data_IF_501561504294
#
_entry.id   IF_501561504294
#
_cell.length_a   1.000
_cell.length_b   1.000
_cell.length_c   1.000
_cell.angle_alpha   90.00
_cell.angle_beta   90.00
_cell.angle_gamma   90.00
#
_symmetry.space_group_name_H-M   'P 1'
#
loop_
_entity.id
_entity.type
_entity.pdbx_description
1 polymer ?
#
# COMPACT_ATOMS: atom_id res chain seq x y z
N UNK A 1 14.39 69.31 3.33
CA UNK A 1 12.95 68.50 3.85
C UNK A 1 12.33 67.33 3.06
N UNK A 2 13.11 66.02 2.79
CA UNK A 2 12.96 64.89 2.27
C UNK A 2 11.62 64.32 2.83
N UNK A 3 10.29 64.21 1.75
CA UNK A 3 9.00 63.51 2.74
C UNK A 3 9.45 62.29 2.84
N UNK A 4 8.62 61.91 3.98
CA UNK A 4 8.58 60.54 4.68
C UNK A 4 7.89 59.43 4.09
N UNK A 5 7.11 59.99 3.10
CA UNK A 5 5.96 58.96 2.60
C UNK A 5 6.43 57.74 1.27
N UNK A 6 7.72 57.95 0.66
CA UNK A 6 8.66 56.68 0.15
C UNK A 6 8.51 55.63 1.20
N UNK A 7 9.19 55.51 2.03
CA UNK A 7 9.57 54.55 3.08
C UNK A 7 8.41 53.15 3.38
N UNK A 8 7.40 54.21 3.48
CA UNK A 8 6.04 53.58 3.91
C UNK A 8 5.26 52.51 2.83
N UNK A 9 5.56 52.75 1.17
CA UNK A 9 5.29 52.20 0.39
C UNK A 9 5.71 50.84 0.29
N UNK A 10 7.41 50.98 0.32
CA UNK A 10 8.10 49.96 -0.05
C UNK A 10 8.39 48.91 0.82
N UNK A 11 7.82 48.80 2.16
CA UNK A 11 7.58 48.21 3.29
C UNK A 11 5.96 47.81 3.18
N UNK A 12 4.88 48.24 2.62
CA UNK A 12 3.65 47.58 2.28
C UNK A 12 3.63 46.59 1.12
N UNK A 13 4.42 47.17 0.61
CA UNK A 13 4.54 45.77 -0.66
C UNK A 13 5.51 44.61 -0.70
N UNK A 14 6.14 44.56 0.38
CA UNK A 14 6.79 43.85 1.00
C UNK A 14 5.88 42.57 2.13
N UNK A 15 5.64 43.58 2.71
CA UNK A 15 4.39 42.90 3.76
C UNK A 15 3.25 41.96 3.10
N UNK A 16 2.67 42.63 1.84
CA UNK A 16 1.43 41.97 0.93
C UNK A 16 2.07 40.95 0.10
N UNK A 17 3.32 40.91 -0.20
CA UNK A 17 3.96 39.76 -0.83
C UNK A 17 4.22 38.68 -0.04
N UNK A 18 4.95 38.69 1.36
CA UNK A 18 5.40 37.99 2.09
C UNK A 18 3.77 37.12 2.51
N UNK A 19 2.80 37.87 2.79
CA UNK A 19 1.85 37.15 3.37
C UNK A 19 0.58 36.38 2.65
N UNK A 20 0.98 36.93 1.00
CA UNK A 20 0.34 36.49 0.06
C UNK A 20 1.13 35.08 -0.34
N UNK A 21 2.88 35.13 -0.40
CA UNK A 21 3.22 33.95 -0.45
C UNK A 21 3.08 33.06 0.76
N UNK A 22 3.33 33.17 2.11
CA UNK A 22 2.85 32.61 3.58
C UNK A 22 1.65 31.83 3.07
N UNK A 23 0.18 32.93 2.75
CA UNK A 23 -1.46 31.66 2.36
C UNK A 23 -0.80 31.02 1.21
N UNK A 24 -0.45 31.10 0.15
CA UNK A 24 0.05 30.43 -1.11
C UNK A 24 0.90 29.20 -0.45
N UNK A 25 1.51 29.01 0.83
CA UNK A 25 2.34 27.69 1.15
C UNK A 25 1.57 27.61 1.92
N UNK A 26 0.78 28.06 2.67
CA UNK A 26 0.16 26.89 3.77
C UNK A 26 -1.52 26.15 3.21
N UNK A 27 -1.62 26.95 1.98
CA UNK A 27 -2.92 26.16 1.39
C UNK A 27 -2.39 25.17 0.55
N UNK A 28 -0.87 24.72 0.16
CA UNK A 28 -0.82 23.48 -0.70
C UNK A 28 -0.01 22.42 0.27
N UNK A 29 0.31 23.00 1.88
CA UNK A 29 0.09 21.42 3.14
C UNK A 29 -1.02 21.15 2.82
N UNK A 30 -1.90 21.76 2.94
CA UNK A 30 -3.15 21.58 3.69
C UNK A 30 -4.01 20.73 2.11
N UNK A 31 -3.49 21.22 0.96
CA UNK A 31 -3.65 20.26 -0.47
C UNK A 31 -2.93 18.95 -0.50
N UNK A 32 -1.93 19.06 -0.39
CA UNK A 32 -1.62 17.65 0.25
C UNK A 32 -2.34 16.54 0.84
N UNK A 33 -1.87 16.91 2.24
CA UNK A 33 -2.49 15.88 2.92
C UNK A 33 -4.10 16.03 2.69
N UNK A 34 -4.97 16.45 2.45
CA UNK A 34 -6.38 16.30 1.70
C UNK A 34 -6.56 15.09 0.15
N UNK A 35 -5.40 15.07 0.10
CA UNK A 35 -4.99 14.03 -1.39
C UNK A 35 -4.95 12.47 -0.51
N UNK A 36 -4.37 12.32 0.60
CA UNK A 36 -4.84 10.78 1.30
C UNK A 36 -5.84 10.61 2.00
N UNK A 37 -6.48 12.17 2.14
CA UNK A 37 -7.92 11.50 2.97
C UNK A 37 -8.58 10.11 2.63
N UNK A 38 -8.89 9.86 1.45
CA UNK A 38 -9.68 8.36 1.11
C UNK A 38 -9.00 7.52 2.10
N UNK A 39 -7.71 7.41 2.16
CA UNK A 39 -6.50 6.12 2.56
C UNK A 39 -6.23 6.11 3.68
N UNK A 40 -6.67 7.51 4.51
CA UNK A 40 -6.93 7.46 5.85
C UNK A 40 -7.95 7.14 6.27
N UNK A 41 -8.70 7.38 5.40
CA UNK A 41 -10.31 7.46 6.29
C UNK A 41 -10.16 5.68 6.15
N UNK A 42 -9.65 5.23 5.03
CA UNK A 42 -9.51 3.33 5.11
C UNK A 42 -8.78 2.67 6.13
N UNK A 43 -7.64 3.42 6.19
CA UNK A 43 -6.74 3.30 8.12
C UNK A 43 -7.79 3.11 9.15
N UNK A 44 -8.45 4.46 9.14
CA UNK A 44 -9.34 4.69 10.42
C UNK A 44 -10.42 3.83 10.45
N UNK A 45 -11.03 3.03 9.25
CA UNK A 45 -12.10 1.49 9.42
C UNK A 45 -11.34 0.41 10.11
N UNK A 46 -9.78 0.40 10.01
CA UNK A 46 -9.14 -0.74 10.20
C UNK A 46 -8.53 -0.20 11.66
N UNK A 47 -9.27 0.33 12.09
CA UNK A 47 -8.58 1.40 13.48
C UNK A 47 -7.08 1.70 13.40
N UNK A 48 -6.66 2.03 12.60
CA UNK A 48 -5.05 2.56 12.32
C UNK A 48 -5.60 4.56 12.42
N UNK A 49 -5.50 5.29 13.53
CA UNK A 49 -5.58 6.27 13.54
C UNK A 49 -4.47 7.28 13.55
N UNK A 50 -4.39 8.18 12.43
CA UNK A 50 -3.05 9.30 11.66
C UNK A 50 -3.98 10.26 12.75
N UNK A 51 -3.56 10.98 12.99
CA UNK A 51 -3.67 12.41 13.75
C UNK A 51 -3.42 13.54 12.52
N UNK A 52 -4.27 13.71 11.67
CA UNK A 52 -3.96 15.32 10.81
C UNK A 52 -4.61 16.31 11.41
N UNK A 53 -4.12 17.24 10.96
CA UNK A 53 -5.02 18.69 12.25
C UNK A 53 -6.26 18.98 11.55
N UNK A 54 -6.45 18.65 10.14
CA UNK A 54 -7.60 19.10 9.77
C UNK A 54 -8.46 18.52 9.16
N UNK A 55 -8.48 17.36 9.40
CA UNK A 55 -9.62 16.30 8.58
C UNK A 55 -10.74 15.98 9.10
N UNK A 56 -11.16 16.21 10.94
CA UNK A 56 -12.27 15.97 11.59
C UNK A 56 -11.89 16.84 12.71
N UNK A 57 -13.01 17.99 12.45
CA UNK A 57 -13.33 18.90 13.50
C UNK A 57 -14.52 18.11 14.38
N UNK A 58 -14.79 16.99 14.86
CA UNK A 58 -15.67 16.46 15.75
C UNK A 58 -14.62 15.70 17.11
N UNK A 59 -14.21 16.53 17.47
CA UNK A 59 -13.24 16.21 18.86
C UNK A 59 -13.83 15.29 20.19
N UNK A 60 -15.12 15.01 19.82
CA UNK A 60 -15.94 14.55 20.73
C UNK A 60 -15.85 12.92 20.44
N UNK A 61 -16.60 12.94 19.24
CA UNK A 61 -17.66 11.33 18.55
C UNK A 61 -16.14 10.81 18.22
N UNK A 62 -15.33 11.59 17.81
CA UNK A 62 -14.24 10.72 17.36
C UNK A 62 -13.27 10.11 18.11
N UNK A 63 -13.41 10.64 19.77
CA UNK A 63 -12.98 9.95 20.78
C UNK A 63 -13.61 8.44 21.09
N UNK A 64 -14.77 8.71 21.23
CA UNK A 64 -15.75 7.00 21.25
C UNK A 64 -15.56 6.40 20.05
N UNK A 65 -15.39 7.31 18.64
CA UNK A 65 -15.38 6.10 17.57
C UNK A 65 -13.78 5.58 17.72
N UNK A 66 -12.60 6.45 18.20
CA UNK A 66 -11.75 5.97 18.40
C UNK A 66 -11.39 4.30 18.67
N UNK A 67 -11.73 4.74 20.26
CA UNK A 67 -11.93 3.81 20.99
C UNK A 67 -12.71 2.34 20.52
N UNK A 68 -13.81 2.33 19.78
CA UNK A 68 -14.82 1.40 19.58
C UNK A 68 -13.95 0.79 18.61
N UNK A 69 -13.66 1.34 17.21
CA UNK A 69 -12.72 0.75 16.05
C UNK A 69 -11.43 -0.01 16.60
N UNK A 70 -11.08 0.56 17.34
CA UNK A 70 -9.85 -0.04 18.47
C UNK A 70 -10.51 -1.85 18.78
N UNK A 71 -11.02 -1.43 19.71
CA UNK A 71 -11.97 -2.41 20.50
C UNK A 71 -12.44 -3.53 19.41
N UNK A 72 -12.78 -3.27 18.43
CA UNK A 72 -13.78 -3.71 17.70
C UNK A 72 -12.66 -4.69 16.66
N UNK A 73 -11.91 -3.80 15.80
CA UNK A 73 -10.64 -4.47 15.64
C UNK A 73 -9.86 -5.84 15.90
N UNK A 74 -9.53 -5.31 17.27
CA UNK A 74 -9.05 -6.43 18.22
C UNK A 74 -9.66 -7.51 18.01
N UNK A 75 -10.84 -7.31 18.86
CA UNK A 75 -12.05 -8.44 18.20
C UNK A 75 -12.13 -9.24 17.33
N UNK A 76 -12.17 -8.54 16.37
CA UNK A 76 -12.19 -9.02 14.94
C UNK A 76 -10.91 -9.76 14.35
N UNK A 77 -10.03 -9.75 14.69
CA UNK A 77 -9.15 -10.45 14.55
C UNK A 77 -8.72 -11.59 15.15
N UNK A 78 -9.19 -11.54 16.63
CA UNK A 78 -9.12 -12.70 17.52
C UNK A 78 -10.37 -13.88 16.83
N UNK A 79 -11.30 -13.38 16.58
CA UNK A 79 -12.48 -13.88 16.67
C UNK A 79 -12.31 -14.32 14.90
N UNK A 80 -11.56 -14.04 14.40
CA UNK A 80 -11.41 -14.58 13.17
C UNK A 80 -9.98 -15.58 13.02
N UNK A 81 -8.96 -15.12 13.80
CA UNK A 81 -7.91 -16.27 14.10
C UNK A 81 -8.43 -17.48 14.74
N UNK A 82 -9.52 -17.46 15.52
CA UNK A 82 -9.95 -18.86 16.37
C UNK A 82 -10.65 -19.09 15.82
N UNK A 83 -11.62 -18.80 14.89
CA UNK A 83 -12.51 -19.31 13.83
C UNK A 83 -12.12 -20.34 12.60
N UNK A 84 -10.33 -19.48 11.83
CA UNK A 84 -9.77 -20.29 11.41
C UNK A 84 -8.90 -21.31 11.69
N UNK A 85 -8.76 -21.36 13.09
CA UNK A 85 -7.90 -22.52 13.85
C UNK A 85 -9.14 -23.66 13.62
N UNK A 86 -10.43 -23.04 14.30
CA UNK A 86 -11.43 -24.47 14.68
C UNK A 86 -11.60 -24.97 13.08
N UNK A 87 -11.77 -23.51 11.98
CA UNK A 87 -11.69 -24.95 10.67
C UNK A 87 -10.70 -26.01 10.02
N UNK A 88 -9.55 -25.44 11.04
CA UNK A 88 -8.11 -26.20 10.31
C UNK A 88 -8.24 -27.63 10.74
N UNK A 89 -9.09 -27.55 12.00
CA UNK A 89 -9.50 -28.79 12.63
C UNK A 89 -10.29 -29.73 12.39
N UNK A 90 -11.11 -29.14 11.87
CA UNK A 90 -12.86 -29.51 11.34
C UNK A 90 -12.23 -30.02 10.05
N UNK A 91 -11.95 -29.07 8.99
CA UNK A 91 -11.98 -29.93 7.92
C UNK A 91 -10.86 -30.73 7.10
N UNK A 92 -11.32 -31.64 6.11
CA UNK A 92 -10.35 -32.76 5.69
C UNK A 92 -9.35 -32.53 5.46
N UNK A 93 -9.53 -31.08 4.32
CA UNK A 93 -8.41 -30.75 3.57
C UNK A 93 -7.53 -29.53 4.59
N UNK A 94 -6.76 -29.84 5.60
CA UNK A 94 -6.11 -29.71 6.60
C UNK A 94 -4.64 -28.76 5.61
N UNK A 95 -4.58 -29.66 4.47
CA UNK A 95 -3.51 -28.70 3.57
C UNK A 95 -3.73 -27.58 2.86
N UNK A 96 -5.58 -27.30 2.72
CA UNK A 96 -5.70 -25.82 2.18
C UNK A 96 -6.56 -24.91 2.98
N UNK A 97 -5.86 -25.40 4.51
CA UNK A 97 -6.81 -24.31 5.23
C UNK A 97 -5.52 -23.83 6.21
N UNK A 98 -4.37 -24.52 6.73
CA UNK A 98 -3.64 -24.54 7.22
C UNK A 98 -2.19 -23.30 6.37
N UNK A 99 -2.07 -22.91 5.02
CA UNK A 99 -1.93 -21.68 3.97
C UNK A 99 -2.45 -20.63 4.27
N UNK A 100 -3.92 -20.68 4.53
CA UNK A 100 -4.62 -19.62 5.10
C UNK A 100 -4.68 -19.26 6.25
N UNK A 101 -4.36 -19.96 7.16
CA UNK A 101 -3.75 -19.79 8.51
C UNK A 101 -2.86 -19.17 8.84
N UNK A 102 -1.42 -19.28 8.15
CA UNK A 102 0.14 -18.67 7.78
C UNK A 102 -0.60 -17.43 7.28
N UNK A 103 -1.24 -17.45 5.92
CA UNK A 103 -1.47 -16.02 5.52
C UNK A 103 -1.95 -14.81 6.15
N UNK A 104 -2.60 -15.33 7.17
CA UNK A 104 -3.18 -14.48 7.87
C UNK A 104 -2.99 -14.18 8.84
N UNK A 105 -1.97 -15.04 9.57
CA UNK A 105 -1.11 -14.27 10.81
C UNK A 105 0.16 -13.64 10.28
N UNK A 106 0.59 -13.79 9.23
CA UNK A 106 1.36 -13.19 8.26
C UNK A 106 0.81 -11.65 8.35
N UNK A 107 -0.30 -11.51 7.86
CA UNK A 107 -1.18 -10.12 7.27
C UNK A 107 -1.54 -9.46 8.66
N UNK A 108 -2.01 -10.62 9.57
CA UNK A 108 -1.89 -9.41 10.88
C UNK A 108 -0.72 -8.96 11.63
N UNK A 109 0.64 -9.89 11.28
CA UNK A 109 1.40 -9.36 11.96
C UNK A 109 2.24 -8.18 11.34
N UNK A 110 1.91 -8.15 10.03
CA UNK A 110 2.05 -6.34 8.89
C UNK A 110 1.42 -5.49 9.00
N UNK A 111 -0.06 -5.58 9.91
CA UNK A 111 -1.31 -4.75 10.40
C UNK A 111 -0.28 -4.36 11.43
N UNK A 112 -0.65 -5.06 12.43
CA UNK A 112 0.61 -4.80 13.79
C UNK A 112 1.64 -3.71 13.55
N UNK A 113 3.04 -3.83 12.40
CA UNK A 113 3.77 -3.41 12.54
C UNK A 113 3.43 -2.24 11.77
N UNK A 114 2.17 -1.76 11.04
CA UNK A 114 1.72 -0.65 10.36
C UNK A 114 1.22 0.00 11.38
N UNK A 115 0.67 -0.71 12.77
CA UNK A 115 -0.12 0.09 13.68
C UNK A 115 0.62 0.61 14.32
N UNK A 116 1.70 0.43 14.82
CA UNK A 116 2.81 0.36 15.66
C UNK A 116 3.86 1.35 14.80
N UNK A 117 3.78 2.03 13.54
CA UNK A 117 4.74 2.70 12.71
C UNK A 117 3.77 3.96 12.86
N UNK A 118 2.40 3.48 12.78
CA UNK A 118 1.56 5.39 12.57
C UNK A 118 2.30 6.96 12.76
N UNK A 119 3.00 6.94 13.93
CA UNK A 119 3.08 8.13 13.90
C UNK A 119 5.01 8.19 12.74
N UNK A 120 5.45 7.31 12.61
CA UNK A 120 6.50 7.45 11.26
C UNK A 120 5.61 7.69 10.08
N UNK A 121 4.58 6.99 9.58
CA UNK A 121 3.77 7.39 8.89
C UNK A 121 3.33 8.76 8.61
N UNK A 122 3.04 9.27 9.68
CA UNK A 122 2.41 10.84 9.71
C UNK A 122 3.30 11.76 9.76
N UNK A 123 4.48 11.34 10.49
CA UNK A 123 6.39 12.12 10.10
C UNK A 123 6.30 12.34 8.45
N UNK A 124 6.44 11.06 8.54
CA UNK A 124 6.93 10.78 6.68
C UNK A 124 5.78 12.06 5.81
N UNK A 125 4.39 11.99 5.85
CA UNK A 125 3.47 12.79 5.38
C UNK A 125 3.96 13.90 5.51
N UNK A 126 4.16 14.76 6.47
CA UNK A 126 4.44 16.08 6.82
C UNK A 126 5.73 16.55 6.26
N UNK A 127 6.60 15.61 6.38
CA UNK A 127 8.21 15.77 5.51
C UNK A 127 7.61 15.48 4.19
N UNK A 128 6.65 15.10 3.35
CA UNK A 128 6.73 14.88 2.04
C UNK A 128 6.34 16.20 1.33
N UNK A 129 4.92 16.75 2.58
CA UNK A 129 4.78 17.89 2.14
C UNK A 129 4.77 19.26 2.05
N UNK A 130 6.34 19.00 3.35
CA UNK A 130 7.16 20.27 3.34
C UNK A 130 8.28 19.91 2.13
N UNK A 131 8.30 18.83 1.87
CA UNK A 131 9.39 18.88 0.49
C UNK A 131 8.85 19.55 -0.98
N UNK A 132 7.27 18.93 -0.92
CA UNK A 132 6.44 19.78 -2.29
C UNK A 132 6.48 21.00 -2.10
N UNK A 133 6.24 21.67 -0.82
CA UNK A 133 6.33 23.20 -0.99
C UNK A 133 7.27 24.05 -0.76
N UNK A 134 8.73 22.88 -0.71
CA UNK A 134 10.01 23.39 -1.39
C UNK A 134 9.96 23.74 -2.29
N UNK A 135 9.91 22.39 -3.25
CA UNK A 135 10.14 22.41 -4.45
C UNK A 135 8.77 23.28 -5.44
N UNK A 136 8.12 23.85 -4.41
CA UNK A 136 6.86 24.49 -5.54
C UNK A 136 6.10 24.09 -6.09
N UNK A 137 5.84 22.57 -6.03
CA UNK A 137 5.25 21.63 -6.52
C UNK A 137 3.78 21.34 -6.56
N UNK A 138 3.14 22.56 -7.21
CA UNK A 138 1.67 22.38 -6.97
C UNK A 138 1.11 21.20 -8.04
N UNK A 139 0.60 20.03 -7.57
CA UNK A 139 -0.20 18.79 -7.35
C UNK A 139 -1.46 19.55 -7.74
N UNK A 140 -1.94 18.74 -8.57
CA UNK A 140 -3.91 18.64 -8.74
C UNK A 140 -4.25 17.68 -7.96
N UNK A 141 -4.34 18.06 -7.11
CA UNK A 141 -4.72 17.14 -5.59
C UNK A 141 -6.42 16.60 -5.60
N UNK A 142 -7.10 17.31 -6.78
CA UNK A 142 -8.17 16.53 -7.14
C UNK A 142 -8.66 15.50 -8.37
N UNK A 143 -7.29 15.59 -8.92
CA UNK A 143 -7.36 14.17 -9.67
C UNK A 143 -6.66 12.95 -8.58
N UNK A 144 -5.74 12.94 -7.85
CA UNK A 144 -5.29 12.55 -7.40
C UNK A 144 -5.87 11.59 -6.36
N UNK A 145 -6.67 12.80 -5.29
CA UNK A 145 -8.35 12.26 -4.48
C UNK A 145 -8.80 11.40 -5.20
N UNK A 146 -9.20 11.51 -6.74
CA UNK A 146 -10.16 10.80 -7.77
C UNK A 146 -9.58 9.59 -7.41
N UNK A 147 -8.77 9.79 -8.14
CA UNK A 147 -7.32 8.04 -8.32
C UNK A 147 -7.84 7.53 -7.01
N UNK A 148 -7.14 7.82 -5.95
CA UNK A 148 -7.15 7.04 -4.87
C UNK A 148 -8.02 6.49 -4.59
N UNK A 149 -9.65 7.53 -4.60
CA UNK A 149 -11.32 6.74 -4.06
C UNK A 149 -11.44 6.20 -5.15
N UNK A 150 -11.17 5.80 -6.78
CA UNK A 150 -11.51 5.15 -7.67
C UNK A 150 -10.39 3.68 -7.44
N UNK A 151 -9.21 3.68 -7.21
CA UNK A 151 -8.12 2.71 -6.78
C UNK A 151 -8.93 2.19 -5.46
N UNK A 152 -8.87 2.68 -4.21
CA UNK A 152 -10.00 2.20 -3.41
C UNK A 152 -10.84 1.25 -3.78
N UNK A 153 -12.23 1.92 -4.09
CA UNK A 153 -13.31 1.83 -3.95
C UNK A 153 -13.61 0.49 -5.23
N UNK A 154 -12.94 0.39 -6.26
CA UNK A 154 -12.16 -0.95 -7.08
C UNK A 154 -12.37 -1.72 -7.00
N UNK A 155 -11.02 -1.83 -5.55
CA UNK A 155 -10.56 -3.11 -5.29
C UNK A 155 -11.52 -3.98 -3.80
N UNK A 156 -12.71 -2.67 -3.26
CA UNK A 156 -13.59 -2.88 -2.38
C UNK A 156 -14.87 -3.37 -2.97
N UNK A 157 -14.78 -3.04 -4.48
CA UNK A 157 -16.14 -3.45 -5.39
C UNK A 157 -15.91 -5.31 -6.02
N UNK A 158 -14.51 -5.11 -5.91
CA UNK A 158 -13.87 -6.57 -6.40
C UNK A 158 -14.18 -7.90 -5.08
N UNK A 159 -14.06 -7.39 -3.98
CA UNK A 159 -14.39 -8.13 -2.74
C UNK A 159 -15.64 -8.11 -2.51
N UNK A 160 -16.39 -7.12 -2.15
CA UNK A 160 -17.74 -7.23 -2.56
C UNK A 160 -18.30 -8.65 -3.23
N UNK A 161 -18.07 -8.26 -4.34
CA UNK A 161 -18.28 -9.19 -6.09
C UNK A 161 -18.03 -10.56 -5.15
N UNK A 162 -16.99 -10.80 -4.50
CA UNK A 162 -16.36 -11.68 -4.18
C UNK A 162 -17.25 -12.17 -2.77
N UNK A 163 -17.81 -12.31 -2.21
CA UNK A 163 -18.05 -12.30 -0.89
C UNK A 163 -19.75 -12.72 -1.70
N UNK A 164 -20.39 -11.70 -2.77
CA UNK A 164 -21.94 -11.97 -3.03
C UNK A 164 -21.65 -13.56 -3.82
N UNK A 165 -20.45 -13.62 -4.72
CA UNK A 165 -20.49 -14.97 -5.75
C UNK A 165 -20.04 -16.06 -4.85
N UNK A 166 -19.89 -15.83 -3.90
CA UNK A 166 -19.56 -16.76 -2.39
C UNK A 166 -20.95 -17.50 -2.38
N UNK A 167 -21.93 -16.33 -1.95
CA UNK A 167 -23.11 -16.81 -1.31
C UNK A 167 -24.07 -17.88 -2.44
N UNK A 168 -24.09 -17.39 -3.73
CA UNK A 168 -24.65 -17.93 -4.66
C UNK A 168 -24.11 -18.69 -5.11
N UNK A 169 -22.88 -18.83 -5.35
CA UNK A 169 -21.90 -19.73 -5.48
C UNK A 169 -21.94 -21.65 -4.73
N UNK A 170 -22.59 -22.80 -6.01
CA UNK A 170 -22.52 -24.06 -5.64
C UNK A 170 -21.63 -24.40 -4.38
N UNK A 171 -20.28 -23.71 -4.32
CA UNK A 171 -19.68 -24.06 -3.12
C UNK A 171 -20.15 -24.38 -1.85
N UNK A 172 -21.30 -23.35 -1.62
CA UNK A 172 -21.82 -22.93 -0.43
C UNK A 172 -22.29 -24.38 -0.08
N UNK A 173 -23.14 -25.04 -0.93
CA UNK A 173 -23.96 -26.08 -0.83
C UNK A 173 -23.00 -27.45 -0.61
N UNK A 174 -21.92 -27.62 -0.89
CA UNK A 174 -21.06 -28.62 -0.68
C UNK A 174 -20.67 -28.45 0.75
N UNK A 175 -20.20 -27.29 1.02
CA UNK A 175 -19.63 -26.84 2.65
C UNK A 175 -20.85 -27.45 3.15
N UNK A 176 -22.03 -27.22 3.06
CA UNK A 176 -23.46 -27.31 3.97
C UNK A 176 -23.42 -28.94 4.24
N UNK A 177 -23.26 -29.43 3.09
CA UNK A 177 -23.47 -31.16 3.42
C UNK A 177 -22.33 -31.79 4.34
N UNK A 178 -21.40 -30.97 4.25
CA UNK A 178 -20.08 -31.70 4.77
C UNK A 178 -20.08 -31.13 6.22
N UNK A 179 -20.72 -30.33 6.39
CA UNK A 179 -20.82 -29.54 8.20
C UNK A 179 -22.17 -30.25 8.74
N UNK A 180 -23.18 -30.95 7.66
CA UNK A 180 -24.49 -31.59 8.25
C UNK A 180 -24.00 -32.98 8.60
N UNK A 181 -23.03 -33.36 7.96
CA UNK A 181 -22.53 -35.07 8.03
C UNK A 181 -20.99 -34.88 9.19
N UNK A 182 -20.51 -33.62 9.90
CA UNK A 182 -19.29 -33.19 10.61
C UNK A 182 -19.91 -33.84 12.05
N UNK A 183 -18.99 -34.66 12.68
CA UNK A 183 -19.13 -35.63 14.01
C UNK A 183 -18.97 -34.35 15.71
N UNK A 184 -18.20 -34.02 15.16
CA UNK A 184 -17.85 -32.65 15.68
C UNK A 184 -18.29 -31.63 16.25
N UNK A 185 -18.94 -30.58 15.19
CA UNK A 185 -19.68 -29.74 15.64
C UNK A 185 -21.52 -30.39 16.36
N UNK A 186 -21.80 -31.29 15.87
CA UNK A 186 -22.72 -32.59 16.05
C UNK A 186 -22.30 -32.79 17.82
N UNK A 187 -21.18 -33.37 18.11
CA UNK A 187 -21.17 -33.91 19.63
C UNK A 187 -20.27 -33.13 20.35
N UNK A 188 -19.08 -32.25 19.94
CA UNK A 188 -18.20 -31.18 20.85
C UNK A 188 -18.84 -29.77 20.84
N UNK A 189 -19.16 -29.24 20.03
CA UNK A 189 -19.78 -27.89 20.25
C UNK A 189 -21.43 -28.38 20.55
N UNK A 190 -22.15 -29.20 20.18
CA UNK A 190 -23.51 -29.20 20.30
C UNK A 190 -24.09 -28.18 19.58
N UNK A 191 -23.65 -27.45 18.77
CA UNK A 191 -24.78 -26.85 17.88
C UNK A 191 -25.22 -27.48 16.22
N UNK A 192 -26.52 -26.86 16.08
CA UNK A 192 -27.07 -27.67 14.89
C UNK A 192 -26.76 -27.31 13.89
N UNK A 193 -26.14 -27.77 12.76
CA UNK A 193 -25.64 -28.13 11.48
C UNK A 193 -26.09 -26.41 10.47
N UNK A 194 -27.43 -26.20 11.06
CA UNK A 194 -27.48 -25.01 10.27
C UNK A 194 -26.82 -23.69 11.16
N UNK A 195 -26.81 -23.89 12.10
CA UNK A 195 -26.36 -22.74 12.93
C UNK A 195 -24.27 -22.82 12.98
N UNK A 196 -24.02 -24.46 12.64
CA UNK A 196 -22.60 -23.98 12.34
C UNK A 196 -22.52 -23.54 10.35
N UNK A 197 -23.24 -23.29 9.71
CA UNK A 197 -23.05 -22.88 8.29
C UNK A 197 -23.30 -21.42 8.65
N UNK A 198 -24.41 -20.63 9.39
CA UNK A 198 -24.15 -19.24 9.71
C UNK A 198 -22.96 -18.79 10.35
N UNK A 199 -22.14 -19.25 11.04
CA UNK A 199 -20.67 -19.17 11.81
C UNK A 199 -19.61 -18.97 10.61
N UNK A 200 -20.27 -20.18 9.79
CA UNK A 200 -19.23 -20.18 8.61
C UNK A 200 -19.14 -19.12 7.93
N UNK A 201 -20.67 -19.10 7.47
CA UNK A 201 -20.43 -17.41 6.79
C UNK A 201 -20.28 -16.18 7.24
N UNK A 202 -20.44 -15.83 8.68
CA UNK A 202 -20.18 -14.65 9.36
C UNK A 202 -18.08 -14.85 9.59
N UNK A 203 -17.61 -15.94 10.01
CA UNK A 203 -16.36 -16.05 9.78
C UNK A 203 -15.83 -15.83 8.36
N UNK A 204 -16.02 -16.37 7.31
CA UNK A 204 -15.53 -15.94 5.97
C UNK A 204 -16.03 -14.22 5.63
N UNK A 205 -16.83 -13.85 5.86
CA UNK A 205 -17.04 -12.24 5.65
C UNK A 205 -16.64 -11.43 6.57
N UNK A 206 -16.05 -11.96 7.67
CA UNK A 206 -15.28 -11.30 8.67
C UNK A 206 -13.72 -11.55 7.71
N UNK A 207 -13.35 -12.94 7.63
CA UNK A 207 -12.23 -12.63 7.23
C UNK A 207 -11.69 -12.17 5.80
N UNK A 208 -12.87 -12.04 4.73
CA UNK A 208 -12.78 -11.35 3.45
C UNK A 208 -12.71 -9.93 3.48
N UNK A 209 -13.65 -9.60 4.48
CA UNK A 209 -13.76 -8.18 4.24
C UNK A 209 -12.54 -7.49 4.77
N UNK A 210 -12.40 -7.85 6.42
CA UNK A 210 -11.17 -7.33 7.06
C UNK A 210 -9.86 -7.51 6.77
N UNK A 211 -9.64 -8.79 6.50
CA UNK A 211 -8.05 -8.74 5.79
C UNK A 211 -8.20 -8.52 4.63
N UNK A 212 -9.12 -8.22 3.94
CA UNK A 212 -8.87 -7.32 2.76
C UNK A 212 -8.81 -5.67 2.59
N UNK A 213 -9.65 -5.10 3.77
CA UNK A 213 -9.52 -3.75 4.13
C UNK A 213 -8.42 -3.36 4.57
N UNK A 214 -7.61 -4.15 5.61
CA UNK A 214 -6.00 -3.86 5.77
C UNK A 214 -5.16 -3.97 5.16
N UNK A 215 -5.06 -4.93 4.08
CA UNK A 215 -4.08 -5.53 3.41
C UNK A 215 -4.40 -4.22 1.87
N UNK A 216 -5.42 -3.77 1.57
CA UNK A 216 -5.76 -2.19 0.47
C UNK A 216 -5.73 -1.51 0.84
N UNK A 217 -5.62 -1.19 2.33
CA UNK A 217 -4.93 0.25 2.93
C UNK A 217 -3.74 0.42 3.25
N UNK A 218 -3.09 -0.70 3.75
CA UNK A 218 -1.71 -0.58 3.38
C UNK A 218 -1.36 -0.62 2.17
N UNK A 219 -1.72 -1.52 0.99
CA UNK A 219 -0.72 -1.06 -0.13
C UNK A 219 -1.49 -0.10 -0.93
N UNK A 220 -2.68 0.53 -0.54
CA UNK A 220 -2.87 1.92 -1.13
C UNK A 220 -1.90 3.04 -0.23
N UNK A 221 -1.67 2.51 0.38
CA UNK A 221 -0.81 3.66 1.44
C UNK A 221 0.45 4.17 0.88
N UNK A 222 1.16 2.55 0.92
CA UNK A 222 2.32 2.12 0.22
C UNK A 222 3.15 3.17 -1.31
N UNK A 223 1.61 2.40 -2.23
CA UNK A 223 1.49 2.67 -3.67
C UNK A 223 1.41 3.94 -3.88
N UNK A 224 0.55 4.69 -3.11
CA UNK A 224 0.53 6.36 -3.32
C UNK A 224 1.71 7.52 -2.52
N UNK A 225 2.00 6.71 -1.43
CA UNK A 225 3.86 7.22 -1.12
C UNK A 225 4.46 6.96 -2.35
N UNK A 226 4.68 5.87 -2.86
CA UNK A 226 5.61 6.12 -3.91
C UNK A 226 5.31 6.79 -5.48
N UNK A 227 3.77 6.91 -5.38
CA UNK A 227 3.25 8.30 -6.72
C UNK A 227 3.98 9.66 -6.14
N UNK A 228 3.97 9.46 -5.25
CA UNK A 228 4.28 11.10 -4.63
C UNK A 228 5.93 11.61 -4.55
N UNK A 229 6.70 10.54 -4.24
CA UNK A 229 8.30 10.50 -4.25
C UNK A 229 8.48 10.57 -5.73
N UNK A 230 7.87 9.62 -6.41
CA UNK A 230 8.63 9.59 -7.91
C UNK A 230 7.93 10.94 -8.76
N UNK A 231 6.76 11.70 -8.38
CA UNK A 231 6.61 12.93 -8.91
C UNK A 231 7.61 13.76 -8.32
N UNK A 232 8.02 13.81 -6.84
CA UNK A 232 8.88 14.89 -6.35
C UNK A 232 10.47 14.68 -7.00
N UNK A 233 10.85 13.04 -7.50
CA UNK A 233 11.95 13.39 -7.74
C UNK A 233 12.01 13.28 -9.36
N UNK A 234 11.36 13.73 -10.53
CA UNK A 234 10.71 13.90 -11.75
C UNK A 234 10.74 15.67 -11.58
N UNK A 235 10.25 16.21 -10.67
CA UNK A 235 10.02 17.23 -10.70
C UNK A 235 11.37 18.05 -10.54
N UNK A 236 12.15 17.28 -9.22
CA UNK A 236 13.37 17.69 -8.65
C UNK A 236 14.31 17.60 -10.22
N UNK A 237 14.50 16.27 -10.99
CA UNK A 237 15.30 16.23 -12.07
C UNK A 237 15.10 17.47 -13.26
N UNK A 238 14.10 17.76 -13.22
CA UNK A 238 13.69 18.78 -14.39
C UNK A 238 14.30 20.08 -13.67
N UNK A 239 14.00 20.73 -12.49
CA UNK A 239 14.78 22.01 -12.16
C UNK A 239 16.29 21.54 -12.27
N UNK A 240 16.44 20.89 -11.79
CA UNK A 240 18.05 20.63 -11.73
C UNK A 240 18.67 20.47 -13.33
N UNK A 241 17.89 19.84 -14.06
CA UNK A 241 18.27 20.06 -15.75
C UNK A 241 18.19 21.34 -16.29
N UNK A 242 17.31 22.48 -15.65
CA UNK A 242 17.54 23.60 -16.02
C UNK A 242 17.81 24.67 -15.15
N UNK A 243 19.04 24.29 -14.48
CA UNK A 243 19.65 24.86 -13.19
C UNK A 243 20.50 25.98 -14.30
N UNK A 244 20.42 27.53 -13.83
CA UNK A 244 21.40 28.12 -14.09
C UNK A 244 22.59 28.87 -13.21
N UNK A 245 21.53 28.95 -11.84
CA UNK A 245 22.21 29.65 -10.69
C UNK A 245 22.64 28.80 -9.37
N UNK A 246 23.65 29.62 -8.87
CA UNK A 246 24.46 28.39 -7.77
C UNK A 246 23.04 28.47 -6.34
N UNK A 247 23.13 29.50 -6.24
CA UNK A 247 21.47 29.18 -4.59
C UNK A 247 20.88 28.48 -4.81
N UNK A 248 20.29 27.78 -5.82
CA UNK A 248 19.23 27.46 -6.60
C UNK A 248 19.63 25.95 -6.10
N UNK A 249 20.69 25.46 -6.53
CA UNK A 249 21.42 24.09 -6.54
C UNK A 249 21.47 23.42 -5.00
N UNK A 250 21.93 24.81 -3.98
CA UNK A 250 21.85 24.53 -2.41
C UNK A 250 20.79 23.40 -1.95
N UNK A 251 19.32 24.34 -2.39
CA UNK A 251 18.24 24.09 -2.54
C UNK A 251 17.89 22.63 -2.93
N UNK A 252 17.93 22.87 -4.08
CA UNK A 252 17.58 21.73 -4.54
C UNK A 252 18.30 20.08 -4.45
N UNK A 253 19.56 20.57 -4.14
CA UNK A 253 20.37 19.31 -3.52
C UNK A 253 19.89 19.33 -1.60
N UNK A 254 19.65 20.13 -0.91
CA UNK A 254 18.90 19.61 0.13
C UNK A 254 17.70 18.88 0.06
N UNK A 255 16.89 19.16 -0.81
CA UNK A 255 15.41 18.51 -1.11
C UNK A 255 16.10 17.70 -1.37
N UNK A 256 16.78 16.83 -2.14
CA UNK A 256 16.85 15.65 -2.88
C UNK A 256 17.44 14.98 -1.80
N UNK A 257 18.22 15.79 -0.41
CA UNK A 257 18.85 14.74 0.46
C UNK A 257 17.66 14.41 1.70
N UNK A 258 16.66 15.45 2.00
CA UNK A 258 15.67 15.08 2.16
C UNK A 258 14.73 14.40 1.56
N UNK A 259 14.28 14.31 0.45
CA UNK A 259 13.60 12.75 -0.26
C UNK A 259 14.20 12.12 -0.04
N UNK A 260 15.82 11.42 0.04
CA UNK A 260 16.42 10.34 -0.07
C UNK A 260 15.92 9.79 1.20
N UNK A 261 16.08 10.67 2.85
CA UNK A 261 15.92 10.31 3.54
C UNK A 261 14.24 9.95 3.91
N UNK A 262 13.53 10.36 4.03
CA UNK A 262 12.06 10.14 3.18
C UNK A 262 11.84 8.56 2.56
N UNK A 263 11.98 8.21 1.67
CA UNK A 263 12.56 7.22 1.43
C UNK A 263 13.26 6.20 2.07
N UNK A 264 14.09 6.13 3.02
CA UNK A 264 15.15 4.89 3.78
C UNK A 264 13.54 4.80 4.55
N UNK A 265 13.21 6.21 5.39
CA UNK A 265 12.45 5.85 6.36
C UNK A 265 10.67 5.35 5.97
N UNK A 266 10.43 5.27 4.68
CA UNK A 266 9.50 4.33 4.18
C UNK A 266 9.70 3.28 4.07
N UNK A 267 11.38 2.60 3.75
CA UNK A 267 11.48 1.21 3.36
C UNK A 267 11.50 0.91 5.20
N UNK A 268 11.96 1.31 5.92
CA UNK A 268 12.38 1.09 7.36
C UNK A 268 11.02 0.27 7.94
N UNK A 269 9.94 1.61 7.80
CA UNK A 269 8.04 1.20 7.65
C UNK A 269 7.74 0.18 6.83
N UNK A 270 7.88 -0.03 5.91
CA UNK A 270 6.99 -0.69 4.80
C UNK A 270 7.33 -2.05 4.54
N UNK A 271 8.79 -2.67 4.77
CA UNK A 271 9.92 -3.12 4.37
C UNK A 271 9.34 -4.34 4.56
N UNK A 272 8.60 -4.87 5.71
CA UNK A 272 7.77 -5.99 6.24
C UNK A 272 7.27 -6.03 5.79
N UNK A 273 5.82 -4.95 5.51
CA UNK A 273 4.37 -4.74 5.04
C UNK A 273 4.18 -5.48 3.73
N UNK A 274 5.02 -4.67 3.01
CA UNK A 274 5.12 -4.91 1.58
C UNK A 274 5.46 -6.06 0.88
N UNK A 275 6.76 -6.90 1.66
CA UNK A 275 6.86 -8.74 1.79
C UNK A 275 5.93 -9.30 1.77
N UNK A 276 4.75 -9.16 2.97
CA UNK A 276 3.99 -10.08 3.37
C UNK A 276 2.71 -9.63 2.22
N UNK A 277 2.51 -8.50 1.76
CA UNK A 277 1.39 -8.14 0.98
C UNK A 277 1.61 -8.75 -0.44
N UNK A 278 3.18 -8.66 -0.94
CA UNK A 278 3.61 -9.51 -1.89
C UNK A 278 3.48 -11.42 -2.07
N UNK A 279 4.17 -11.45 -0.78
CA UNK A 279 3.67 -13.04 -0.79
C UNK A 279 2.25 -13.43 -0.33
N UNK A 280 1.13 -12.58 0.36
CA UNK A 280 -0.26 -13.35 -0.02
C UNK A 280 -0.32 -12.78 -1.30
N UNK A 281 -0.55 -11.65 -1.76
CA UNK A 281 -0.34 -11.73 -3.59
C UNK A 281 -0.18 -12.79 -4.32
N UNK A 282 0.84 -13.62 -4.20
CA UNK A 282 1.65 -14.70 -4.61
C UNK A 282 1.33 -16.07 -4.39
N UNK A 283 0.30 -16.18 -3.01
CA UNK A 283 0.09 -17.16 -2.71
C UNK A 283 -1.58 -17.07 -3.40
N UNK A 284 -2.44 -16.42 -2.92
CA UNK A 284 -3.84 -16.02 -3.72
C UNK A 284 -3.95 -16.31 -5.43
N UNK A 285 -2.68 -15.82 -5.67
CA UNK A 285 -2.52 -15.71 -7.28
C UNK A 285 -2.24 -17.48 -7.16
N UNK A 286 -1.17 -17.97 -6.96
CA UNK A 286 -1.31 -19.55 -7.18
C UNK A 286 -2.56 -20.09 -7.04
N UNK A 287 -3.08 -20.17 -6.03
CA UNK A 287 -4.21 -20.80 -5.80
C UNK A 287 -5.23 -20.58 -6.73
N UNK A 288 -5.89 -19.19 -6.92
CA UNK A 288 -6.66 -18.81 -8.12
C UNK A 288 -6.31 -19.66 -9.67
N UNK A 289 -5.48 -19.61 -9.68
CA UNK A 289 -4.56 -21.11 -11.07
C UNK A 289 -4.92 -22.14 -10.85
N UNK A 290 -4.56 -22.45 -9.44
CA UNK A 290 -4.72 -24.06 -9.02
C UNK A 290 -6.17 -24.43 -8.98
N UNK A 291 -7.02 -23.70 -8.33
CA UNK A 291 -8.35 -23.93 -8.29
C UNK A 291 -9.29 -23.74 -9.57
N UNK A 292 -8.80 -22.69 -10.82
CA UNK A 292 -9.27 -22.74 -11.89
C UNK A 292 -8.94 -24.02 -12.62
N UNK A 293 -7.63 -24.94 -12.28
CA UNK A 293 -7.06 -26.03 -13.42
C UNK A 293 -7.90 -27.41 -13.09
N UNK A 294 -7.33 -27.48 -11.43
CA UNK A 294 -7.38 -29.08 -10.91
C UNK A 294 -9.09 -29.08 -10.19
N UNK A 295 -10.08 -27.70 -10.05
CA UNK A 295 -11.43 -28.10 -9.34
C UNK A 295 -12.57 -27.89 -9.79
N UNK A 296 -12.28 -28.31 -11.62
CA UNK A 296 -13.30 -27.60 -12.58
C UNK A 296 -14.35 -28.81 -12.92
N UNK A 297 -14.67 -29.48 -11.88
CA UNK A 297 -15.80 -30.51 -12.11
C UNK A 297 -17.02 -29.76 -11.76
N UNK A 298 -17.08 -28.33 -11.06
CA UNK A 298 -18.28 -27.85 -10.89
C UNK A 298 -18.77 -26.55 -11.04
N UNK A 299 -19.76 -26.76 -12.17
CA UNK A 299 -19.87 -24.86 -12.79
C UNK A 299 -19.21 -23.77 -13.51
N UNK A 300 -20.01 -23.42 -14.13
CA UNK A 300 -19.32 -21.64 -15.10
C UNK A 300 -19.16 -20.69 -13.78
N UNK A 301 -20.32 -20.57 -12.83
CA UNK A 301 -19.86 -19.80 -12.01
C UNK A 301 -18.76 -19.86 -11.09
N UNK A 302 -18.35 -20.37 -10.79
CA UNK A 302 -17.20 -20.69 -9.83
C UNK A 302 -15.97 -20.21 -10.51
N UNK A 303 -15.99 -20.30 -11.89
CA UNK A 303 -14.86 -19.85 -12.52
C UNK A 303 -14.98 -18.20 -12.31
N UNK A 304 -16.44 -17.56 -12.72
CA UNK A 304 -16.27 -16.16 -12.41
C UNK A 304 -15.28 -15.46 -11.00
N UNK A 305 -16.05 -16.37 -9.57
CA UNK A 305 -15.77 -16.43 -8.65
C UNK A 305 -14.32 -16.49 -8.39
N UNK A 306 -13.45 -17.31 -8.67
CA UNK A 306 -11.87 -17.17 -8.65
C UNK A 306 -11.25 -16.00 -9.84
N UNK A 307 -11.94 -16.09 -10.47
CA UNK A 307 -11.48 -14.75 -11.53
C UNK A 307 -11.18 -13.21 -10.91
N UNK A 308 -12.26 -13.02 -10.18
CA UNK A 308 -12.50 -11.30 -9.72
C UNK A 308 -11.33 -11.99 -8.39
N UNK A 309 -11.16 -12.75 -7.66
CA UNK A 309 -10.07 -13.26 -6.78
C UNK A 309 -8.74 -12.77 -7.57
N UNK A 310 -8.41 -13.51 -8.38
CA UNK A 310 -7.23 -13.55 -9.65
C UNK A 310 -6.92 -11.72 -9.43
N UNK A 311 -7.97 -11.36 -10.40
CA UNK A 311 -7.78 -9.54 -10.62
C UNK A 311 -7.20 -9.17 -9.33
N UNK A 312 -8.44 -9.30 -8.31
CA UNK A 312 -7.53 -8.37 -7.12
C UNK A 312 -6.17 -8.46 -6.35
N UNK A 313 -5.91 -9.64 -6.53
CA UNK A 313 -4.36 -10.13 -5.97
C UNK A 313 -3.51 -9.67 -6.74
N UNK A 314 -3.60 -9.92 -8.34
CA UNK A 314 -3.03 -9.38 -9.46
C UNK A 314 -2.74 -7.36 -9.39
N UNK A 315 -3.67 -7.03 -9.29
CA UNK A 315 -3.98 -5.50 -9.25
C UNK A 315 -3.23 -5.03 -8.04
N UNK A 316 -3.19 -5.56 -6.58
CA UNK A 316 -2.70 -5.12 -5.77
C UNK A 316 -0.58 -5.72 -5.94
N UNK A 317 -0.73 -6.54 -6.54
CA UNK A 317 0.39 -6.98 -6.69
C UNK A 317 1.47 -6.10 -7.58
N UNK A 318 0.74 -5.68 -9.05
CA UNK A 318 1.51 -5.03 -10.03
C UNK A 318 1.49 -3.45 -9.22
N UNK A 319 0.47 -2.91 -8.60
CA UNK A 319 0.47 -1.40 -7.76
C UNK A 319 1.49 -1.69 -6.50
N UNK A 320 1.90 -2.24 -6.30
CA UNK A 320 3.01 -2.61 -5.02
C UNK A 320 4.46 -2.53 -5.37
N UNK A 321 4.66 -3.23 -7.02
CA UNK A 321 5.94 -3.84 -6.52
C UNK A 321 6.23 -2.38 -8.58
N UNK A 322 5.50 -1.91 -9.17
CA UNK A 322 5.72 -1.24 -10.05
C UNK A 322 6.17 -0.05 -9.31
N UNK A 323 5.27 0.12 -8.56
CA UNK A 323 5.12 1.60 -8.24
C UNK A 323 6.62 2.37 -7.21
N UNK A 324 6.79 1.20 -6.65
CA UNK A 324 8.35 0.99 -5.91
C UNK A 324 9.24 1.42 -6.71
N UNK A 325 9.02 0.35 -8.16
CA UNK A 325 10.35 -0.16 -8.88
C UNK A 325 10.82 1.24 -9.42
N UNK A 326 9.42 1.99 -10.15
CA UNK A 326 9.46 3.34 -10.44
C UNK A 326 10.32 4.49 -9.66
N UNK A 327 9.76 4.75 -8.66
CA UNK A 327 10.08 5.58 -7.36
C UNK A 327 11.74 4.90 -7.69
N UNK A 328 12.17 3.69 -7.36
CA UNK A 328 13.86 3.62 -7.10
C UNK A 328 14.24 4.33 -8.37
N UNK A 329 13.88 3.95 -9.49
CA UNK A 329 14.28 4.45 -10.74
C UNK A 329 14.59 5.69 -11.04
N UNK A 330 13.56 6.83 -10.52
CA UNK A 330 13.32 8.23 -10.94
C UNK A 330 14.40 8.55 -9.92
N UNK A 331 14.55 7.90 -8.37
CA UNK A 331 15.63 8.26 -7.72
C UNK A 331 16.74 8.05 -8.03
N UNK A 332 17.28 6.87 -8.57
CA UNK A 332 18.36 6.86 -9.23
C UNK A 332 18.74 7.38 -10.16
N UNK A 333 17.78 8.33 -11.35
CA UNK A 333 18.04 9.05 -12.15
C UNK A 333 18.79 10.47 -11.75
N UNK A 334 17.82 10.99 -10.63
CA UNK A 334 18.19 12.13 -10.06
C UNK A 334 19.55 12.04 -9.60
N UNK A 335 19.43 11.31 -8.78
CA UNK A 335 21.35 10.88 -7.99
C UNK A 335 22.28 11.23 -9.46
N UNK A 336 22.32 10.35 -10.46
CA UNK A 336 23.15 10.57 -11.64
C UNK A 336 23.06 11.68 -12.06
N UNK A 337 22.19 12.44 -12.35
CA UNK A 337 22.05 13.76 -12.38
C UNK A 337 22.98 14.62 -11.69
N UNK A 338 22.92 14.78 -10.37
CA UNK A 338 23.25 15.43 -9.12
C UNK A 338 24.77 15.27 -9.31
N UNK A 339 25.28 13.73 -9.32
CA UNK A 339 26.42 13.30 -9.64
C UNK A 339 27.19 13.84 -10.92
N UNK A 340 26.43 13.88 -11.73
CA UNK A 340 27.12 14.98 -13.41
C UNK A 340 27.56 16.05 -13.11
N UNK A 341 26.60 16.80 -12.26
CA UNK A 341 26.72 18.45 -12.28
C UNK A 341 28.09 18.64 -11.63
N UNK A 342 29.31 18.34 -10.77
CA UNK A 342 30.17 19.00 -10.91
C UNK A 342 31.13 18.73 -12.01
N UNK A 343 30.91 17.81 -12.32
CA UNK A 343 31.86 18.57 -13.98
C UNK A 343 31.32 19.55 -14.52
N UNK A 344 30.25 20.45 -14.52
CA UNK A 344 29.93 21.11 -15.20
C UNK A 344 30.22 22.64 -14.78
N UNK A 345 30.80 22.42 -13.48
CA UNK A 345 30.78 23.63 -12.59
C UNK A 345 32.31 24.27 -12.51
N UNK A 346 32.61 25.15 -13.19
CA UNK A 346 34.00 25.82 -12.56
C UNK A 346 35.12 25.48 -11.66
N UNK A 347 36.05 25.69 -11.65
CA UNK A 347 37.28 25.01 -10.50
C UNK A 347 37.21 25.47 -9.29
N UNK A 348 36.72 26.92 -9.15
CA UNK A 348 36.06 27.58 -7.86
C UNK A 348 35.51 26.75 -6.58
N UNK A 349 34.57 25.98 -7.76
CA UNK A 349 33.23 25.61 -6.90
C UNK A 349 33.90 24.30 -5.98
N UNK A 350 35.26 23.95 -5.01
CA UNK A 350 36.03 22.72 -4.57
C UNK A 350 34.86 22.58 -3.51
N UNK A 351 34.52 23.01 -3.00
CA UNK A 351 33.29 23.12 -1.52
C UNK A 351 32.30 21.60 -2.12
N UNK A 352 31.50 22.49 -3.00
CA UNK A 352 30.29 21.84 -3.52
C UNK A 352 30.71 20.47 -3.95
N UNK A 353 31.74 20.22 -4.59
CA UNK A 353 32.38 18.96 -5.35
C UNK A 353 32.67 18.24 -4.20
N UNK A 354 33.17 18.32 -3.27
CA UNK A 354 32.90 17.50 -1.95
C UNK A 354 32.32 17.29 -1.36
N UNK A 355 31.05 18.30 -1.13
CA UNK A 355 30.27 17.66 -0.37
C UNK A 355 28.93 16.58 -0.89
N UNK A 356 28.56 17.07 -2.42
CA UNK A 356 28.49 15.88 -3.63
C UNK A 356 28.89 14.65 -3.29
N UNK A 357 30.44 14.94 -3.18
CA UNK A 357 30.80 13.26 -3.58
C UNK A 357 30.81 12.77 -2.24
N UNK A 358 31.23 13.45 -1.15
CA UNK A 358 30.78 12.75 0.27
C UNK A 358 29.59 12.55 0.25
N UNK A 359 28.32 13.34 0.33
CA UNK A 359 26.78 13.06 1.12
C UNK A 359 26.47 11.61 -0.27
N UNK A 360 27.04 11.76 -1.70
CA UNK A 360 25.81 10.79 -2.82
C UNK A 360 27.20 9.62 -2.74
N UNK A 361 28.00 9.12 -1.99
CA UNK A 361 28.69 7.51 -1.54
C UNK A 361 28.24 7.04 -0.66
N UNK A 362 27.05 7.51 0.25
CA UNK A 362 26.93 7.05 1.68
C UNK A 362 24.68 6.78 1.17
N UNK A 363 25.00 7.71 -0.28
CA UNK A 363 23.30 7.39 0.16
C UNK A 363 22.70 6.83 -1.14
N UNK A 364 22.44 5.32 -1.02
CA UNK A 364 21.79 5.00 -2.02
C UNK A 364 19.99 5.15 -1.77
N UNK A 365 19.36 5.32 -3.16
CA UNK A 365 17.91 5.23 -3.43
C UNK A 365 17.68 3.50 -3.75
N UNK A 366 16.94 3.32 -2.27
CA UNK A 366 16.34 1.65 -2.70
C UNK A 366 15.31 1.75 -1.11
N UNK A 367 14.55 0.95 -2.08
CA UNK A 367 13.32 0.20 -1.46
C UNK A 367 13.50 -1.14 -1.47
N UNK A 368 13.16 -1.54 -0.59
CA UNK A 368 13.73 -3.09 -0.36
C UNK A 368 12.27 -4.15 0.23
N UNK A 369 11.94 -5.29 -0.22
CA UNK A 369 11.11 -6.11 0.54
C UNK A 369 11.97 -7.06 2.03
N UNK A 370 11.89 -6.16 2.95
CA UNK A 370 12.70 -6.74 3.94
C UNK A 370 14.23 -6.90 3.93
N UNK A 371 14.59 -5.50 3.57
CA UNK A 371 15.95 -6.21 3.18
C UNK A 371 16.89 -6.95 2.69
N UNK A 372 16.30 -8.11 2.02
CA UNK A 372 16.46 -9.11 1.46
C UNK A 372 16.50 -8.68 0.18
N UNK A 373 15.27 -8.32 -0.31
CA UNK A 373 15.53 -8.11 -1.59
C UNK A 373 14.96 -6.62 -2.48
N UNK A 374 15.68 -6.30 -3.24
CA UNK A 374 15.50 -4.58 -3.71
C UNK A 374 14.34 -4.69 -4.70
N UNK A 375 13.49 -4.15 -4.74
CA UNK A 375 12.49 -3.52 -5.23
C UNK A 375 12.77 -2.89 -7.11
N UNK A 376 13.26 -3.84 -8.14
CA UNK A 376 13.38 -3.19 -9.44
C UNK A 376 12.75 -3.67 -10.51
N UNK A 377 12.82 -3.34 -11.72
CA UNK A 377 11.84 -3.96 -12.52
C UNK A 377 12.36 -5.54 -13.07
N UNK A 378 13.17 -6.21 -12.50
CA UNK A 378 13.38 -7.10 -12.67
C UNK A 378 12.86 -7.85 -11.60
N UNK A 379 11.80 -7.66 -10.79
CA UNK A 379 11.21 -8.15 -9.42
C UNK A 379 9.98 -8.51 -10.24
N UNK A 380 9.24 -7.44 -11.29
CA UNK A 380 7.96 -7.81 -11.83
C UNK A 380 8.07 -9.02 -12.71
N UNK A 381 9.32 -8.43 -13.60
CA UNK A 381 9.15 -9.53 -14.42
C UNK A 381 9.64 -10.94 -14.36
N UNK A 382 10.14 -11.05 -12.72
CA UNK A 382 10.57 -12.17 -12.21
C UNK A 382 9.06 -12.71 -11.59
N UNK A 383 8.18 -11.89 -10.88
CA UNK A 383 6.75 -12.42 -10.69
C UNK A 383 6.16 -13.10 -11.64
N UNK A 384 6.39 -12.52 -12.77
CA UNK A 384 5.19 -12.69 -13.68
C UNK A 384 5.94 -14.23 -14.57
N UNK A 385 6.68 -13.92 -14.59
CA UNK A 385 7.55 -14.96 -15.26
C UNK A 385 7.54 -16.36 -14.05
N UNK A 386 7.27 -16.35 -12.99
CA UNK A 386 6.82 -17.47 -12.01
C UNK A 386 5.31 -17.82 -12.10
N UNK A 387 5.16 -16.85 -12.52
CA UNK A 387 3.41 -17.19 -12.95
C UNK A 387 3.46 -18.16 -13.92
N UNK A 388 4.02 -18.07 -14.96
CA UNK A 388 3.50 -18.61 -16.19
C UNK A 388 4.81 -19.66 -16.10
N UNK A 389 5.53 -20.12 -15.45
CA UNK A 389 6.45 -21.20 -15.08
C UNK A 389 5.74 -22.18 -14.38
N UNK A 390 5.00 -21.93 -13.28
CA UNK A 390 4.15 -22.63 -12.55
C UNK A 390 2.88 -23.07 -13.24
N UNK A 391 2.39 -21.77 -13.89
CA UNK A 391 0.82 -22.22 -14.89
C UNK A 391 1.48 -23.39 -15.89
N UNK A 392 2.37 -23.16 -16.52
CA UNK A 392 3.45 -24.47 -17.60
C UNK A 392 3.59 -25.29 -16.66
N UNK A 393 4.12 -25.48 -15.74
CA UNK A 393 4.32 -26.88 -14.94
C UNK A 393 3.40 -27.59 -14.73
N UNK A 394 2.19 -26.60 -14.22
CA UNK A 394 0.51 -27.48 -13.93
C UNK A 394 -0.19 -27.76 -15.01
N UNK A 395 -0.07 -27.02 -16.23
CA UNK A 395 -0.60 -27.54 -17.27
C UNK A 395 -0.44 -28.86 -18.05
N UNK A 396 1.05 -29.01 -17.75
CA UNK A 396 2.15 -30.23 -17.99
C UNK A 396 1.62 -31.46 -17.68
N UNK A 397 1.71 -31.03 -15.93
CA UNK A 397 1.49 -32.29 -15.05
C UNK A 397 0.06 -32.97 -15.07
N UNK A 398 -1.18 -31.60 -15.26
CA UNK A 398 -2.19 -32.35 -15.43
C UNK A 398 -2.46 -33.06 -16.50
N UNK A 399 -1.96 -33.12 -17.67
CA UNK A 399 -1.98 -33.46 -18.48
C UNK A 399 -1.77 -35.51 -18.54
N UNK A 400 -0.81 -35.46 -17.48
CA UNK A 400 -0.49 -36.55 -17.04
C UNK A 400 -1.15 -37.47 -16.46
N UNK A 401 -1.61 -36.94 -15.24
CA UNK A 401 -2.85 -37.63 -14.46
C UNK A 401 -4.02 -38.16 -14.68
N UNK A 402 -4.69 -37.61 -16.03
CA UNK A 402 -5.70 -37.75 -16.95
C UNK A 402 -5.99 -38.58 -17.73
N UNK A 403 -4.28 -39.03 -18.45
CA UNK A 403 -3.79 -40.47 -18.82
C UNK A 403 -4.30 -41.62 -18.17
N UNK A 404 -3.81 -42.03 -16.25
CA UNK A 404 -3.20 -42.63 -15.81
C UNK A 404 -4.83 -42.99 -14.95
N UNK A 405 -5.95 -42.85 -15.71
CA UNK A 405 -7.98 -42.56 -15.43
C UNK A 405 -8.04 -42.62 -16.34
N UNK A 406 -7.75 -42.83 -17.67
CA UNK A 406 -8.52 -44.01 -18.97
C UNK A 406 -7.67 -45.28 -19.18
#
# INVERSE_FOLDING_TARGET
>A
MKSPVVSLIEKKGTHSSVIFVQNKKEKLDVQFLKSFNPIISLFFVVGIVIDIPEAYNLTRIHHYLRIFTKNLCSLFTVFTVSSQLLWLLELPEKKVEAPFLFAFILQTSAYLTIYRSRHQIEMILKRLSHISKSLEYSTDYRKRKLIARFYCGLLYGLIVVYVFYYFYSGQRRLVKEHLKNSSFFKNILRIPGNYAMIYRDVSLCCYSLGNSLAMTSTAACFTFMCIQMKALFHHLGTQIRDLKVRDDFYRLFDAYNELVAVVNLVDDVFSYSALVIVVNCMTGLFRVIYSLVFVREICFQNDFYFCFMGFYYLIILLSVISMASETVQFGKHVQELIVSIPGSFPSHYHELKLLIKIKNVKRKVALTLWKMYAIDRSLVVSALGTFTTYGLLFATLGNVQNQEKN
#
